data_IF_222531658115
#
_entry.id   IF_222531658115
#
_cell.length_a   1.000
_cell.length_b   1.000
_cell.length_c   1.000
_cell.angle_alpha   90.00
_cell.angle_beta   90.00
_cell.angle_gamma   90.00
#
_symmetry.space_group_name_H-M   'P 1'
#
loop_
_entity.id
_entity.type
_entity.pdbx_description
1 polymer ?
#
# COMPACT_ATOMS: atom_id res chain seq x y z
N UNK A 1 39.80 47.15 -46.07
CA UNK A 1 39.60 45.53 -45.73
C UNK A 1 39.56 45.81 -44.60
N UNK A 2 38.40 44.98 -43.89
CA UNK A 2 38.19 44.53 -42.31
C UNK A 2 36.86 45.39 -42.00
N UNK A 3 36.16 44.68 -41.93
CA UNK A 3 34.34 44.42 -41.74
C UNK A 3 34.13 44.73 -40.62
N UNK A 4 33.07 45.38 -40.40
CA UNK A 4 32.36 45.71 -39.48
C UNK A 4 31.88 43.90 -38.81
N UNK A 5 31.99 44.07 -37.60
CA UNK A 5 31.05 42.55 -37.12
C UNK A 5 29.74 42.92 -36.25
N UNK A 6 29.41 42.23 -36.81
CA UNK A 6 27.07 42.07 -37.06
C UNK A 6 27.34 42.01 -34.97
N UNK A 7 26.15 43.12 -34.67
CA UNK A 7 24.80 42.99 -33.69
C UNK A 7 24.05 41.39 -33.74
N UNK A 8 24.34 40.73 -32.61
CA UNK A 8 23.36 39.50 -32.51
C UNK A 8 22.45 40.07 -31.19
N UNK A 9 21.97 40.26 -31.67
CA UNK A 9 20.05 40.43 -30.23
C UNK A 9 19.43 39.27 -30.78
N UNK A 10 19.78 38.38 -29.92
CA UNK A 10 18.57 37.02 -30.26
C UNK A 10 17.58 37.16 -28.70
N UNK A 11 16.19 37.72 -29.56
CA UNK A 11 15.55 37.26 -28.56
C UNK A 11 14.87 36.54 -28.16
N UNK A 12 14.85 36.45 -26.81
CA UNK A 12 14.26 35.43 -25.86
C UNK A 12 12.74 35.09 -25.62
N UNK A 13 12.50 34.29 -27.06
CA UNK A 13 10.83 33.99 -26.75
C UNK A 13 10.73 32.87 -25.64
N UNK A 14 9.27 33.66 -25.13
CA UNK A 14 9.51 32.32 -24.12
C UNK A 14 8.15 31.60 -23.94
N UNK A 15 9.09 30.60 -23.21
CA UNK A 15 7.86 28.97 -23.19
C UNK A 15 6.74 29.53 -23.02
N UNK A 16 5.70 28.84 -23.80
CA UNK A 16 4.54 29.14 -23.55
C UNK A 16 3.89 28.02 -22.68
N UNK A 17 2.59 28.01 -22.18
CA UNK A 17 2.40 27.65 -21.00
C UNK A 17 1.30 26.02 -21.49
N UNK A 18 1.88 25.02 -21.05
CA UNK A 18 1.44 23.62 -21.33
C UNK A 18 0.13 23.72 -20.22
N UNK A 19 -0.68 24.31 -20.93
CA UNK A 19 -2.52 23.74 -20.03
C UNK A 19 -2.89 22.59 -20.72
N UNK A 20 -2.79 21.48 -20.22
CA UNK A 20 -3.60 20.12 -20.61
C UNK A 20 -4.20 19.94 -19.76
N UNK A 21 -5.21 20.52 -20.10
CA UNK A 21 -6.95 20.19 -18.93
C UNK A 21 -7.54 19.35 -19.46
N UNK A 22 -7.70 17.87 -18.82
CA UNK A 22 -8.64 17.13 -19.44
C UNK A 22 -9.85 17.18 -19.45
N UNK A 23 -10.58 17.83 -20.46
CA UNK A 23 -12.17 17.73 -20.20
C UNK A 23 -12.49 16.58 -19.91
N UNK A 24 -13.42 16.67 -18.42
CA UNK A 24 -14.39 15.39 -17.99
C UNK A 24 -15.67 16.17 -19.09
N UNK A 25 -15.91 15.51 -20.30
CA UNK A 25 -16.94 15.56 -20.08
C UNK A 25 -17.73 14.84 -20.22
N UNK A 26 -18.95 14.36 -18.74
CA UNK A 26 -20.07 13.93 -18.71
C UNK A 26 -21.30 14.06 -19.44
N UNK A 27 -21.16 12.65 -20.76
CA UNK A 27 -22.46 12.97 -21.12
C UNK A 27 -23.19 11.75 -20.63
N UNK A 28 -23.94 12.21 -19.88
CA UNK A 28 -25.42 11.66 -19.35
C UNK A 28 -25.99 11.49 -20.05
N UNK A 29 -26.30 10.25 -21.07
CA UNK A 29 -27.68 9.66 -21.34
C UNK A 29 -27.25 8.23 -22.14
N UNK A 30 -28.00 7.24 -21.62
CA UNK A 30 -28.86 5.95 -22.34
C UNK A 30 -28.97 5.04 -20.66
N UNK A 31 -30.52 5.07 -20.21
CA UNK A 31 -31.23 4.48 -20.12
C UNK A 31 -31.18 3.42 -21.15
N UNK A 32 -31.75 1.73 -20.85
CA UNK A 32 -32.35 0.47 -21.00
C UNK A 32 -31.26 -0.53 -21.61
N UNK A 33 -31.23 -1.66 -20.64
CA UNK A 33 -32.47 -2.12 -20.88
C UNK A 33 -31.92 -3.58 -19.46
N UNK A 34 -32.66 -4.48 -18.57
CA UNK A 34 -32.67 -5.30 -17.75
C UNK A 34 -32.09 -6.32 -18.30
N UNK A 35 -31.23 -6.88 -17.37
CA UNK A 35 -31.00 -8.67 -17.35
C UNK A 35 -30.93 -9.07 -15.54
N UNK A 36 -32.36 -9.67 -15.75
CA UNK A 36 -32.92 -10.18 -14.48
C UNK A 36 -31.69 -11.18 -14.17
N UNK A 37 -31.22 -11.21 -12.69
CA UNK A 37 -30.16 -12.02 -12.36
C UNK A 37 -31.42 -13.09 -11.08
N UNK A 38 -31.58 -13.86 -11.95
CA UNK A 38 -32.36 -15.09 -11.19
C UNK A 38 -32.21 -15.46 -10.27
N UNK A 39 -32.53 -14.76 -9.17
CA UNK A 39 -32.49 -15.88 -8.16
C UNK A 39 -32.39 -17.54 -8.06
N UNK A 40 -31.35 -18.21 -7.94
CA UNK A 40 -31.53 -19.09 -7.70
C UNK A 40 -31.41 -19.41 -6.20
N UNK A 41 -32.79 -20.39 -5.82
CA UNK A 41 -32.87 -20.69 -4.47
C UNK A 41 -32.27 -22.28 -4.50
N UNK A 42 -31.56 -22.49 -3.15
CA UNK A 42 -32.12 -23.74 -2.98
C UNK A 42 -31.38 -25.02 -3.43
N UNK A 43 -29.85 -25.30 -2.63
CA UNK A 43 -28.73 -26.36 -2.48
C UNK A 43 -28.56 -26.57 -1.50
N UNK A 44 -29.25 -27.01 -0.36
CA UNK A 44 -28.90 -27.51 0.96
C UNK A 44 -28.12 -28.84 0.70
N UNK A 45 -26.46 -28.67 0.23
CA UNK A 45 -25.53 -29.50 0.18
C UNK A 45 -24.93 -29.40 1.78
N UNK A 46 -25.20 -30.34 2.81
CA UNK A 46 -24.18 -30.52 3.86
C UNK A 46 -23.11 -30.90 2.95
N UNK A 47 -22.10 -29.75 3.66
CA UNK A 47 -20.44 -30.09 3.61
C UNK A 47 -19.72 -31.04 4.35
N UNK A 48 -19.80 -31.89 3.28
CA UNK A 48 -18.98 -33.23 3.57
C UNK A 48 -17.87 -32.87 4.50
N UNK A 49 -17.32 -32.98 4.94
CA UNK A 49 -16.03 -33.01 5.93
C UNK A 49 -14.62 -33.45 5.14
N UNK A 50 -14.54 -32.82 4.00
CA UNK A 50 -12.77 -33.06 3.64
C UNK A 50 -11.92 -33.01 4.47
N UNK A 51 -11.40 -34.22 4.41
CA UNK A 51 -10.19 -34.38 5.50
C UNK A 51 -8.66 -33.94 5.03
N UNK A 52 -8.92 -32.88 5.63
CA UNK A 52 -7.42 -31.85 6.20
C UNK A 52 -6.39 -33.33 5.72
N UNK A 53 -6.26 -33.58 4.75
CA UNK A 53 -5.27 -34.33 4.42
C UNK A 53 -3.81 -33.31 4.13
N UNK A 54 -3.39 -33.13 4.70
CA UNK A 54 -1.02 -33.58 4.93
C UNK A 54 -0.86 -32.36 3.67
N UNK A 55 -1.07 -31.39 3.43
CA UNK A 55 0.04 -30.63 2.36
C UNK A 55 1.20 -30.12 2.92
N UNK A 56 1.14 -30.14 4.16
CA UNK A 56 2.43 -29.58 4.41
C UNK A 56 4.01 -30.95 4.80
N UNK A 57 3.79 -31.89 4.38
CA UNK A 57 4.54 -32.89 4.29
C UNK A 57 5.16 -33.38 3.17
N UNK A 58 5.02 -32.97 1.67
CA UNK A 58 5.12 -33.15 0.18
C UNK A 58 6.00 -32.35 -0.46
N UNK A 59 6.41 -31.40 -0.24
CA UNK A 59 7.07 -30.13 -0.77
C UNK A 59 8.77 -30.38 -0.21
N UNK A 60 8.98 -30.84 0.67
CA UNK A 60 10.71 -30.81 0.91
C UNK A 60 10.92 -31.47 0.67
N UNK A 61 11.31 -32.05 -0.60
CA UNK A 61 11.80 -33.36 -0.54
C UNK A 61 12.73 -33.68 -2.15
N UNK A 62 12.20 -33.07 -3.03
CA UNK A 62 13.05 -32.98 -4.62
C UNK A 62 13.35 -31.27 -4.66
N UNK A 63 14.56 -30.76 -4.29
CA UNK A 63 15.55 -30.07 -4.94
C UNK A 63 16.52 -31.11 -5.40
N UNK A 64 17.07 -31.27 -6.63
CA UNK A 64 18.10 -31.83 -6.79
C UNK A 64 19.19 -31.87 -5.69
N UNK A 65 19.57 -33.14 -5.27
CA UNK A 65 20.42 -32.92 -4.05
C UNK A 65 21.78 -32.15 -3.90
N UNK A 66 21.89 -31.51 -4.91
CA UNK A 66 23.30 -30.52 -4.88
C UNK A 66 22.74 -28.74 -4.42
N UNK A 67 21.47 -28.63 -5.00
CA UNK A 67 20.88 -27.35 -4.47
C UNK A 67 20.29 -27.08 -3.19
N UNK A 68 20.12 -28.38 -2.59
CA UNK A 68 19.72 -28.13 -0.94
C UNK A 68 21.09 -28.10 -0.37
N UNK A 69 22.13 -28.81 -0.97
CA UNK A 69 23.37 -28.62 0.03
C UNK A 69 23.69 -27.17 -0.68
N UNK A 70 23.47 -26.33 -1.46
CA UNK A 70 24.49 -24.94 -1.67
C UNK A 70 23.62 -24.26 -0.42
N UNK A 71 24.01 -23.40 0.05
CA UNK A 71 23.83 -22.28 0.48
C UNK A 71 22.92 -21.17 0.30
N UNK A 72 22.25 -20.61 0.99
CA UNK A 72 21.36 -20.05 0.53
C UNK A 72 21.96 -18.71 -0.58
N UNK A 73 23.09 -18.23 0.03
CA UNK A 73 24.12 -17.29 -1.12
C UNK A 73 24.33 -18.31 -2.47
N UNK A 74 24.74 -19.57 -2.36
CA UNK A 74 24.65 -20.24 -3.70
C UNK A 74 23.48 -20.74 -4.36
N UNK A 75 22.45 -20.79 -3.93
CA UNK A 75 21.09 -20.85 -4.48
C UNK A 75 20.59 -19.67 -5.53
N UNK A 76 20.66 -18.26 -4.91
CA UNK A 76 20.63 -16.95 -5.55
C UNK A 76 21.66 -17.37 -6.73
N UNK A 77 22.91 -17.32 -6.61
CA UNK A 77 24.10 -17.53 -7.98
C UNK A 77 23.26 -18.54 -8.81
N UNK A 78 22.97 -19.37 -8.83
CA UNK A 78 22.36 -20.31 -9.71
C UNK A 78 21.27 -19.80 -9.87
N UNK A 79 20.48 -19.39 -9.58
CA UNK A 79 19.03 -18.46 -10.22
C UNK A 79 19.53 -17.49 -11.01
N UNK A 80 20.84 -16.54 -10.65
CA UNK A 80 20.83 -15.56 -11.51
C UNK A 80 21.31 -15.79 -12.53
N UNK A 81 22.41 -16.76 -13.12
CA UNK A 81 23.14 -17.62 -13.89
C UNK A 81 22.30 -18.45 -14.37
N UNK A 82 21.08 -18.53 -14.19
CA UNK A 82 19.80 -19.53 -15.07
C UNK A 82 19.19 -18.41 -15.79
N UNK A 83 19.74 -17.52 -15.73
CA UNK A 83 19.04 -16.48 -16.89
C UNK A 83 17.29 -16.18 -15.87
N UNK A 84 16.57 -16.94 -15.55
CA UNK A 84 15.55 -17.39 -14.79
C UNK A 84 14.64 -16.07 -14.15
N UNK A 85 15.73 -15.21 -13.34
CA UNK A 85 15.00 -14.03 -12.49
C UNK A 85 15.20 -12.82 -13.02
N UNK A 86 15.14 -12.89 -14.73
CA UNK A 86 14.92 -11.56 -15.58
C UNK A 86 13.08 -11.13 -14.55
N UNK A 87 13.06 -10.17 -14.03
CA UNK A 87 11.57 -9.78 -13.80
C UNK A 87 11.24 -9.35 -15.58
N UNK A 88 9.79 -9.68 -15.39
CA UNK A 88 9.30 -8.86 -16.58
C UNK A 88 8.85 -7.49 -16.23
N UNK A 89 9.31 -6.41 -16.20
CA UNK A 89 9.33 -5.16 -15.61
C UNK A 89 7.70 -4.92 -16.62
N UNK A 90 7.43 -5.35 -17.77
CA UNK A 90 6.07 -5.20 -18.18
C UNK A 90 5.18 -5.62 -17.16
N UNK A 91 5.11 -6.90 -16.55
CA UNK A 91 4.28 -7.26 -15.40
C UNK A 91 4.46 -7.06 -13.87
N UNK A 92 5.24 -5.89 -14.00
CA UNK A 92 5.94 -4.88 -12.57
C UNK A 92 4.66 -3.86 -12.56
N UNK A 93 4.06 -4.20 -11.78
CA UNK A 93 2.77 -2.79 -11.81
C UNK A 93 3.14 -2.42 -10.03
N UNK A 94 3.12 -1.57 -9.77
CA UNK A 94 3.30 -0.17 -8.64
C UNK A 94 1.70 0.86 -8.57
N UNK A 95 1.81 0.32 -6.82
CA UNK A 95 0.47 0.93 -6.27
C UNK A 95 1.49 2.57 -5.45
N UNK A 96 0.64 3.75 -6.11
CA UNK A 96 0.78 4.77 -5.07
C UNK A 96 0.90 4.65 -3.98
N UNK A 97 2.33 4.95 -3.07
CA UNK A 97 1.81 4.61 -1.85
C UNK A 97 0.73 5.03 -0.98
N UNK A 98 0.27 6.32 -1.24
CA UNK A 98 -0.85 7.01 -0.93
C UNK A 98 -2.08 6.48 -1.00
N UNK A 99 -2.62 6.01 -1.87
CA UNK A 99 -3.78 4.95 -2.15
C UNK A 99 -3.92 3.62 -1.20
N UNK A 100 -2.90 2.91 -0.97
CA UNK A 100 -2.82 2.00 0.25
C UNK A 100 -3.39 2.55 1.74
N UNK A 101 -3.72 3.29 1.95
CA UNK A 101 -4.25 3.46 3.65
C UNK A 101 -5.95 4.73 2.96
N UNK A 102 -5.49 5.26 1.60
CA UNK A 102 -7.13 6.03 1.67
C UNK A 102 -8.13 4.34 1.64
N UNK A 103 -9.78 4.29 1.86
CA UNK A 103 -10.77 3.84 1.99
C UNK A 103 -10.55 3.15 3.22
N UNK A 104 -9.59 3.82 4.43
CA UNK A 104 -9.36 3.14 6.07
C UNK A 104 -8.46 1.60 5.65
N UNK A 105 -8.09 1.71 4.58
CA UNK A 105 -7.17 0.93 4.48
C UNK A 105 -7.99 -1.07 4.09
N UNK A 106 -9.07 -0.61 3.78
CA UNK A 106 -10.26 -1.52 3.35
C UNK A 106 -9.32 -2.64 2.37
N UNK A 107 -8.54 -2.05 1.60
CA UNK A 107 -7.34 -2.95 0.64
C UNK A 107 -6.98 -4.87 1.78
N UNK A 108 -6.22 -4.07 3.35
CA UNK A 108 -5.39 -4.90 3.85
C UNK A 108 -6.73 -5.33 4.80
N UNK A 109 -7.84 -5.06 5.06
CA UNK A 109 -8.97 -5.77 5.77
C UNK A 109 -9.47 -7.18 5.15
N UNK A 110 -9.68 -7.36 3.96
CA UNK A 110 -10.18 -8.34 3.16
C UNK A 110 -8.72 -9.34 3.17
N UNK A 111 -9.11 -10.75 3.23
CA UNK A 111 -8.42 -12.19 2.94
C UNK A 111 -8.37 -11.74 1.38
N UNK A 112 -6.78 -11.99 0.76
CA UNK A 112 -7.20 -11.72 -0.88
C UNK A 112 -7.78 -12.99 -1.50
N UNK A 113 -7.86 -14.13 -0.36
CA UNK A 113 -9.47 -15.29 -1.00
C UNK A 113 -10.56 -14.46 -1.27
N UNK A 114 -10.93 -14.47 -0.15
CA UNK A 114 -12.31 -13.62 -0.43
C UNK A 114 -12.63 -12.24 -1.27
N UNK A 115 -11.37 -12.24 -1.99
CA UNK A 115 -11.64 -10.68 -3.11
C UNK A 115 -12.64 -11.37 -4.31
N UNK A 116 -13.37 -10.64 -4.68
CA UNK A 116 -14.08 -10.92 -5.71
C UNK A 116 -13.73 -9.98 -7.26
N UNK A 117 -13.65 -11.26 -7.65
CA UNK A 117 -12.80 -10.80 -9.43
C UNK A 117 -13.44 -9.54 -9.87
N UNK A 118 -14.53 -8.59 -9.73
CA UNK A 118 -14.80 -7.29 -10.14
C UNK A 118 -13.37 -6.42 -9.41
N UNK A 119 -13.29 -6.83 -7.44
CA UNK A 119 -12.52 -5.88 -7.16
C UNK A 119 -11.17 -6.04 -6.96
N UNK A 120 -11.00 -7.38 -7.67
CA UNK A 120 -9.44 -7.41 -8.17
C UNK A 120 -8.80 -6.46 -9.52
N UNK A 121 -10.32 -6.46 -10.64
CA UNK A 121 -10.18 -5.60 -11.50
C UNK A 121 -9.87 -3.95 -11.05
N UNK A 122 -11.12 -3.65 -10.02
CA UNK A 122 -10.72 -2.32 -10.14
C UNK A 122 -9.49 -2.17 -8.65
N UNK A 123 -8.61 -2.97 -8.38
CA UNK A 123 -7.45 -2.82 -8.01
C UNK A 123 -6.54 -2.57 -8.51
N UNK A 124 -6.40 -3.74 -10.17
CA UNK A 124 -5.28 -4.04 -10.79
C UNK A 124 -5.26 -2.23 -11.66
N UNK A 125 -6.48 -2.02 -11.88
CA UNK A 125 -6.75 -0.58 -12.49
C UNK A 125 -6.37 0.91 -11.66
N UNK A 126 -6.25 0.16 -10.00
CA UNK A 126 -5.44 1.21 -9.26
C UNK A 126 -4.01 1.33 -9.53
N UNK A 127 -3.47 0.46 -10.15
CA UNK A 127 -2.10 0.01 -10.42
C UNK A 127 -1.75 0.35 -11.79
N UNK A 128 -0.08 1.22 -11.42
CA UNK A 128 -0.18 1.59 -12.43
C UNK A 128 2.04 1.25 -12.70
N UNK A 129 1.93 0.82 -14.39
CA UNK A 129 3.21 -0.15 -14.91
C UNK A 129 4.35 0.95 -14.11
N UNK A 130 5.03 0.01 -13.58
CA UNK A 130 6.66 0.57 -12.64
C UNK A 130 7.75 0.06 -13.13
N UNK A 131 8.52 1.17 -13.44
CA UNK A 131 10.21 0.26 -13.93
C UNK A 131 10.69 0.16 -12.74
N UNK A 132 10.36 0.94 -11.56
CA UNK A 132 11.20 0.88 -9.89
C UNK A 132 10.09 0.72 -9.07
N UNK A 133 10.50 0.43 -7.91
CA UNK A 133 9.30 0.68 -6.61
C UNK A 133 10.44 1.14 -5.75
N UNK A 134 9.91 1.97 -4.40
CA UNK A 134 10.79 2.29 -3.89
C UNK A 134 10.38 1.25 -2.36
N UNK A 135 9.58 0.81 -2.26
CA UNK A 135 9.07 -0.22 -0.99
C UNK A 135 8.48 -1.20 -1.34
N UNK A 136 9.00 -2.05 -0.86
CA UNK A 136 8.49 -3.61 -1.10
C UNK A 136 7.45 -4.00 0.45
N UNK A 137 5.91 -4.39 -0.24
CA UNK A 137 4.97 -4.93 0.73
C UNK A 137 4.58 -5.69 0.78
N UNK A 138 5.40 -7.48 1.27
CA UNK A 138 4.66 -8.35 0.90
C UNK A 138 3.19 -8.15 2.06
N UNK A 139 2.42 -9.12 1.81
CA UNK A 139 0.98 -9.51 2.95
C UNK A 139 1.22 -11.27 3.24
N UNK A 140 1.34 -11.65 4.67
CA UNK A 140 1.27 -12.67 4.87
C UNK A 140 -0.36 -13.07 5.21
N UNK A 141 -0.94 -13.96 3.99
CA UNK A 141 -2.05 -14.21 4.06
C UNK A 141 -3.01 -14.49 5.58
N UNK A 142 -2.16 -14.87 6.32
CA UNK A 142 -2.44 -14.98 7.78
C UNK A 142 -2.72 -14.10 8.94
N UNK A 143 -1.83 -13.30 8.35
CA UNK A 143 -2.13 -11.87 9.52
C UNK A 143 -3.37 -10.76 9.07
N UNK A 144 -3.66 -10.35 10.23
CA UNK A 144 -4.70 -9.22 9.74
C UNK A 144 -3.33 -7.75 9.34
N UNK A 145 -4.47 -7.27 8.13
CA UNK A 145 -3.70 -6.33 7.89
C UNK A 145 -3.45 -4.59 8.45
N UNK A 146 -4.31 -5.30 9.51
CA UNK A 146 -4.31 -3.44 10.28
C UNK A 146 -2.85 -3.33 10.63
N UNK A 147 -1.94 -4.22 11.22
CA UNK A 147 -1.05 -3.55 11.77
C UNK A 147 0.27 -3.18 10.52
N UNK A 148 0.09 -3.07 9.48
CA UNK A 148 0.92 -3.06 8.53
C UNK A 148 0.02 -1.43 7.66
N UNK A 149 -1.53 -1.68 7.95
CA UNK A 149 -1.83 -0.04 7.72
C UNK A 149 -1.41 1.11 8.75
N UNK A 150 -2.04 0.56 9.94
CA UNK A 150 -1.29 1.15 10.81
C UNK A 150 0.08 1.79 10.61
N UNK A 151 1.21 1.13 10.40
CA UNK A 151 3.44 1.85 10.34
C UNK A 151 2.95 2.48 8.67
N UNK A 152 1.92 1.94 7.63
CA UNK A 152 1.66 3.33 6.44
C UNK A 152 1.03 4.69 7.26
N UNK A 153 0.40 4.49 7.74
CA UNK A 153 -0.08 5.69 8.29
C UNK A 153 0.79 6.18 9.10
N UNK A 154 1.35 5.82 10.38
CA UNK A 154 2.62 6.47 10.88
C UNK A 154 3.18 6.97 10.00
N UNK A 155 4.03 6.32 9.24
CA UNK A 155 5.13 6.29 8.48
C UNK A 155 5.21 7.63 7.35
N UNK A 156 4.27 8.06 6.58
CA UNK A 156 3.48 8.72 5.66
C UNK A 156 3.07 9.79 6.71
N UNK A 157 2.30 9.87 7.78
CA UNK A 157 1.70 10.69 8.31
C UNK A 157 2.26 11.56 9.35
N UNK A 158 3.26 10.62 9.67
CA UNK A 158 3.95 11.71 11.22
C UNK A 158 4.46 12.80 10.98
N UNK A 159 4.80 13.12 9.83
CA UNK A 159 5.10 15.14 9.85
C UNK A 159 3.93 15.84 10.18
N UNK A 160 2.92 15.16 9.15
CA UNK A 160 1.25 16.33 9.10
C UNK A 160 0.72 16.11 10.50
N UNK A 161 0.76 14.97 11.29
CA UNK A 161 0.01 14.68 12.68
C UNK A 161 0.87 15.41 13.46
N UNK A 162 2.56 15.59 13.50
CA UNK A 162 3.42 16.37 14.64
C UNK A 162 3.00 17.45 14.00
N UNK A 163 2.48 18.29 13.16
CA UNK A 163 2.38 19.80 13.08
C UNK A 163 0.96 20.25 12.95
N UNK A 164 -0.53 19.01 13.36
CA UNK A 164 -1.51 19.74 14.01
C UNK A 164 -1.69 19.84 15.50
N UNK A 165 -0.69 18.47 15.44
CA UNK A 165 -0.32 18.17 17.13
C UNK A 165 0.40 19.89 17.81
N UNK A 166 1.37 19.85 17.02
CA UNK A 166 2.08 21.24 17.73
C UNK A 166 1.30 22.68 17.50
N UNK A 167 0.37 22.80 16.45
CA UNK A 167 -0.54 23.91 16.34
C UNK A 167 -1.72 23.54 17.41
N UNK A 168 -2.43 22.42 17.58
CA UNK A 168 -3.79 21.82 18.52
C UNK A 168 -2.79 22.27 19.82
N UNK A 169 -1.97 21.88 20.22
CA UNK A 169 -0.67 22.81 21.43
C UNK A 169 -0.41 23.78 22.04
N UNK A 170 -0.43 24.70 21.16
CA UNK A 170 -0.08 25.77 21.05
C UNK A 170 -1.09 26.63 21.33
N UNK A 171 -2.04 26.43 20.26
CA UNK A 171 -3.89 26.79 20.88
C UNK A 171 -4.54 26.24 22.45
N UNK A 172 -4.00 25.38 22.52
CA UNK A 172 -4.58 24.85 24.00
C UNK A 172 -3.96 26.13 25.10
N UNK A 173 -2.36 26.16 25.25
CA UNK A 173 -1.90 26.87 25.46
C UNK A 173 -2.26 28.44 25.83
N UNK A 174 -2.15 28.69 24.75
CA UNK A 174 -2.99 30.41 24.26
C UNK A 174 -4.50 29.80 25.27
N UNK A 175 -5.25 29.23 25.38
CA UNK A 175 -5.92 29.35 25.77
C UNK A 175 -6.11 29.02 27.45
N UNK A 176 -5.65 28.47 27.87
CA UNK A 176 -5.28 28.09 29.26
C UNK A 176 -4.73 29.50 29.69
N UNK A 177 -3.83 30.41 29.15
CA UNK A 177 -3.10 31.19 29.63
C UNK A 177 -4.43 32.48 29.34
N UNK A 178 -4.73 32.95 28.96
CA UNK A 178 -5.67 33.52 28.78
C UNK A 178 -7.02 32.96 29.99
N UNK A 179 -7.25 31.93 30.75
CA UNK A 179 -8.49 31.58 31.30
C UNK A 179 -9.77 30.92 30.90
N UNK A 180 -9.47 30.84 29.80
CA UNK A 180 -10.69 30.47 29.14
C UNK A 180 -11.07 29.29 29.24
N UNK A 181 -10.55 28.36 29.44
CA UNK A 181 -10.36 26.74 29.79
C UNK A 181 -10.89 26.51 31.35
N UNK A 182 -11.62 25.70 31.39
CA UNK A 182 -12.06 25.71 32.88
C UNK A 182 -10.65 24.53 33.28
N UNK A 183 -9.96 24.54 35.09
CA UNK A 183 -9.36 23.75 35.20
C UNK A 183 -9.84 22.83 35.94
N UNK A 184 -10.12 21.42 35.50
CA UNK A 184 -11.62 20.27 36.39
C UNK A 184 -10.45 19.54 37.52
N UNK A 185 -9.47 19.61 37.15
CA UNK A 185 -8.65 18.14 37.37
C UNK A 185 -7.22 18.81 37.76
N UNK A 186 -6.78 18.93 39.48
CA UNK A 186 -5.88 18.73 40.40
C UNK A 186 -4.49 17.76 40.08
N UNK A 187 -4.21 17.70 38.85
CA UNK A 187 -2.88 16.45 38.45
C UNK A 187 -1.76 16.69 39.24
N UNK A 188 -1.29 16.58 40.26
CA UNK A 188 -0.21 16.64 41.26
C UNK A 188 1.12 15.58 40.65
N UNK A 189 1.75 16.19 39.40
CA UNK A 189 2.88 15.18 39.34
C UNK A 189 3.96 15.15 40.41
N UNK A 190 4.41 13.75 40.64
CA UNK A 190 4.99 13.01 41.60
C UNK A 190 6.53 12.50 40.60
N UNK A 191 7.48 13.72 40.24
CA UNK A 191 8.47 12.98 39.69
C UNK A 191 9.78 13.40 40.39
N UNK A 192 10.84 12.71 41.06
CA UNK A 192 12.43 12.92 41.48
C UNK A 192 11.84 14.13 42.49
N UNK A 193 11.02 13.50 43.58
CA UNK A 193 10.76 14.60 44.52
C UNK A 193 10.06 16.17 44.27
N UNK A 194 9.85 16.37 43.14
CA UNK A 194 9.06 17.79 42.65
C UNK A 194 7.66 16.91 42.73
N UNK A 195 6.65 18.28 43.56
CA UNK A 195 5.01 17.94 43.34
C UNK A 195 4.57 19.23 43.36
N UNK A 196 4.42 19.43 42.04
CA UNK A 196 3.68 20.84 42.00
C UNK A 196 2.76 20.13 41.20
N UNK A 197 1.36 21.04 41.38
CA UNK A 197 -0.04 20.71 40.83
C UNK A 197 -0.34 20.96 39.17
N UNK A 198 0.17 20.24 38.07
CA UNK A 198 0.11 20.32 36.57
C UNK A 198 -1.58 20.77 36.14
N UNK A 199 -2.03 21.76 36.02
CA UNK A 199 -3.71 22.03 36.08
C UNK A 199 -3.68 21.85 34.56
N UNK A 200 -2.77 22.01 33.45
CA UNK A 200 -2.78 22.22 32.35
C UNK A 200 -3.13 20.66 31.28
N UNK A 201 -2.40 20.02 31.88
CA UNK A 201 -1.73 18.08 31.90
C UNK A 201 -3.10 17.88 30.66
N UNK A 202 -4.81 18.07 31.02
CA UNK A 202 -5.84 17.08 30.44
C UNK A 202 -6.22 17.63 29.67
N UNK A 203 -5.91 19.20 29.38
CA UNK A 203 -6.24 20.21 28.20
C UNK A 203 -4.68 19.74 27.07
N UNK A 204 -3.49 19.60 27.37
CA UNK A 204 -2.67 19.44 26.40
C UNK A 204 -3.02 17.97 26.25
N UNK A 205 -3.04 17.25 26.95
CA UNK A 205 -3.02 15.68 26.53
C UNK A 205 -4.01 15.03 25.86
N UNK A 206 -5.47 15.34 26.52
CA UNK A 206 -6.73 14.76 25.71
C UNK A 206 -6.84 14.85 24.21
N UNK A 207 -6.84 16.44 23.99
CA UNK A 207 -6.86 17.62 22.39
C UNK A 207 -5.93 16.87 21.95
N UNK A 208 -4.25 17.56 22.66
CA UNK A 208 -3.31 16.59 21.26
C UNK A 208 -3.32 15.30 20.63
N UNK A 209 -3.81 14.24 21.70
CA UNK A 209 -4.00 12.70 21.39
C UNK A 209 -5.08 13.06 20.25
N UNK A 210 -6.15 13.87 20.19
CA UNK A 210 -6.96 13.78 19.18
C UNK A 210 -6.75 14.29 17.86
N UNK A 211 -5.71 15.23 18.18
CA UNK A 211 -5.19 16.25 17.01
C UNK A 211 -4.24 15.11 16.55
N UNK A 212 -3.59 14.71 16.98
CA UNK A 212 -2.54 13.45 16.46
C UNK A 212 -3.03 12.40 15.44
N UNK A 213 -4.16 12.28 15.98
CA UNK A 213 -5.36 10.99 15.65
C UNK A 213 -5.90 11.66 14.18
N UNK A 214 -6.42 13.08 14.17
CA UNK A 214 -7.25 13.69 13.19
C UNK A 214 -6.03 14.24 12.26
N UNK A 215 -4.49 14.71 12.26
CA UNK A 215 -3.82 14.09 11.39
C UNK A 215 -3.24 13.06 10.63
N UNK A 216 -3.20 12.18 11.30
CA UNK A 216 -2.80 10.65 10.86
C UNK A 216 -3.86 10.33 9.68
N UNK A 217 -5.48 10.86 10.20
CA UNK A 217 -6.35 10.40 9.59
C UNK A 217 -6.60 11.46 8.38
N UNK A 218 -6.15 12.38 8.37
CA UNK A 218 -6.26 13.32 7.49
C UNK A 218 -5.10 13.36 6.00
N UNK A 219 -4.09 12.44 6.53
CA UNK A 219 -2.72 12.46 5.92
C UNK A 219 -3.57 11.49 3.86
N UNK A 220 -3.75 10.88 4.04
CA UNK A 220 -3.96 10.18 2.91
C UNK A 220 -5.07 10.57 1.52
N UNK A 221 -5.95 12.03 2.11
CA UNK A 221 -6.51 12.85 1.37
C UNK A 221 -6.08 13.72 0.99
N UNK A 222 -4.55 14.26 1.63
CA UNK A 222 -4.16 15.46 1.64
C UNK A 222 -3.17 15.35 -0.12
N UNK A 223 -2.96 16.52 -0.63
CA UNK A 223 -1.48 16.36 -2.03
C UNK A 223 -0.33 15.85 -1.74
N UNK A 224 0.61 14.95 -2.20
CA UNK A 224 1.94 15.06 -1.87
C UNK A 224 3.02 15.58 -2.80
N UNK A 225 3.91 15.91 -2.74
CA UNK A 225 4.83 16.09 -3.24
C UNK A 225 5.79 14.68 -3.88
N UNK A 226 5.48 13.23 -2.66
CA UNK A 226 6.27 12.08 -2.96
C UNK A 226 5.64 11.30 -3.74
N UNK A 227 5.95 11.41 -4.74
CA UNK A 227 5.03 10.08 -5.43
C UNK A 227 5.79 8.66 -5.30
N UNK A 228 6.51 8.25 -3.89
CA UNK A 228 6.87 7.15 -3.55
C UNK A 228 5.80 5.86 -4.06
N UNK A 229 6.46 4.87 -4.91
CA UNK A 229 5.65 3.46 -5.44
C UNK A 229 5.83 2.53 -4.66
N UNK A 230 4.99 2.13 -4.13
CA UNK A 230 5.09 0.77 -3.50
C UNK A 230 4.78 -0.50 -4.30
N UNK A 231 5.09 -1.30 -4.17
CA UNK A 231 5.07 -2.90 -4.44
C UNK A 231 3.81 -3.74 -3.83
N UNK A 232 2.94 -4.48 -3.80
CA UNK A 232 1.78 -4.78 -3.24
C UNK A 232 1.83 -5.84 -3.81
N UNK A 233 2.05 -7.02 -3.06
CA UNK A 233 1.68 -8.66 -3.91
C UNK A 233 0.40 -8.79 -4.13
N UNK A 234 -0.48 -8.63 -3.29
CA UNK A 234 -2.03 -8.97 -3.67
C UNK A 234 -2.38 -7.90 -4.64
N UNK A 235 -1.89 -7.04 -5.24
CA UNK A 235 -2.53 -6.09 -6.17
C UNK A 235 -1.46 -6.59 -7.84
N UNK A 236 -0.24 -6.39 -7.23
CA UNK A 236 0.49 -6.60 -8.28
C UNK A 236 0.66 -7.81 -9.16
N UNK A 237 0.40 -8.72 -8.37
CA UNK A 237 0.65 -10.49 -8.89
C UNK A 237 -0.89 -10.71 -9.44
N UNK A 238 -1.18 -10.67 -10.56
CA UNK A 238 -2.22 -11.81 -11.27
C UNK A 238 -1.84 -13.14 -10.79
N UNK A 239 -3.03 -13.26 -10.18
CA UNK A 239 -3.17 -14.91 -9.64
C UNK A 239 -3.57 -15.75 -10.51
N UNK A 240 -3.45 -15.78 -12.00
CA UNK A 240 -3.40 -16.57 -13.05
C UNK A 240 -1.90 -16.82 -13.46
N UNK A 241 -1.17 -15.26 -12.91
CA UNK A 241 0.74 -15.19 -13.40
C UNK A 241 1.15 -16.73 -11.91
N UNK A 242 0.42 -16.35 -11.14
CA UNK A 242 0.80 -17.17 -9.94
C UNK A 242 0.45 -18.52 -10.10
N UNK A 243 -0.09 -18.71 -11.00
CA UNK A 243 -0.93 -19.93 -11.34
C UNK A 243 0.18 -20.29 -12.15
N UNK A 244 0.54 -19.91 -13.23
CA UNK A 244 1.66 -19.35 -14.33
C UNK A 244 2.80 -19.69 -13.54
N UNK A 245 3.48 -19.29 -13.15
CA UNK A 245 4.56 -19.18 -12.01
C UNK A 245 4.80 -20.09 -11.57
N UNK A 246 3.77 -20.58 -10.34
CA UNK A 246 3.82 -21.95 -9.79
C UNK A 246 3.53 -23.10 -10.91
N UNK A 247 2.80 -23.31 -12.08
CA UNK A 247 3.25 -23.93 -13.05
C UNK A 247 3.67 -23.88 -14.02
N UNK A 248 4.65 -22.89 -14.32
CA UNK A 248 6.06 -23.11 -14.96
C UNK A 248 6.87 -23.51 -14.47
N UNK A 249 6.95 -23.27 -13.03
CA UNK A 249 8.17 -23.64 -11.66
C UNK A 249 7.48 -25.04 -11.75
N UNK A 250 6.27 -25.86 -11.53
CA UNK A 250 6.10 -26.74 -11.20
C UNK A 250 5.58 -28.20 -12.15
N UNK A 251 4.80 -27.61 -13.48
CA UNK A 251 4.50 -28.43 -14.47
C UNK A 251 5.80 -29.24 -15.10
N UNK A 252 6.83 -28.02 -15.56
CA UNK A 252 7.83 -29.25 -16.05
C UNK A 252 8.26 -30.06 -14.76
N UNK A 253 8.07 -30.03 -13.44
CA UNK A 253 8.42 -30.67 -12.52
C UNK A 253 7.20 -32.23 -12.47
N UNK A 254 6.28 -32.25 -12.17
CA UNK A 254 4.84 -33.08 -12.81
C UNK A 254 5.24 -33.65 -14.13
N UNK A 255 5.46 -32.85 -14.68
CA UNK A 255 5.48 -33.82 -16.56
C UNK A 255 6.67 -34.95 -16.50
N UNK A 256 7.70 -34.66 -15.57
CA UNK A 256 9.16 -35.71 -15.35
C UNK A 256 8.41 -36.71 -14.49
N UNK A 257 7.65 -36.61 -13.82
CA UNK A 257 7.52 -37.41 -12.52
C UNK A 257 6.17 -38.76 -13.21
N UNK A 258 6.12 -38.28 -14.34
CA UNK A 258 4.89 -39.15 -14.68
C UNK A 258 5.20 -40.01 -15.91
N UNK A 259 6.72 -39.42 -16.22
CA UNK A 259 7.88 -40.24 -17.52
C UNK A 259 8.53 -41.11 -16.87
N UNK A 260 8.84 -41.43 -15.27
CA UNK A 260 9.59 -42.07 -14.90
C UNK A 260 8.95 -43.25 -14.28
N UNK A 261 7.12 -43.69 -14.25
CA UNK A 261 7.23 -45.41 -14.05
C UNK A 261 6.93 -45.42 -15.63
#
# INVERSE_FOLDING_TARGET
MGNKCGHCDGEHSDPAPCNAQPSRANALTQTEHGAAWSDGEDGDGEPEPRAALGLQGAVSQTLPPRLSQLSAAGRLEVLERAGTLDVDFELLRAVPMRSCPQRAGRIWSKNPADITHAKRVELSEMSEEAKSFDVFISHCWSSSGHSKFLYLLLREGTSLALLIWCVFAVIAMLLCSAEVLPMPADYVIKILNFRDPAPFGFWVFGPSLGAMAVGLALTPYLPSRNLARCFVDVVSINQELMKRGIYSTLLPRLLRAVETF
#
